data_IF_167274955094
#
_entry.id   IF_167274955094
#
_cell.length_a   1.000
_cell.length_b   1.000
_cell.length_c   1.000
_cell.angle_alpha   90.00
_cell.angle_beta   90.00
_cell.angle_gamma   90.00
#
_symmetry.space_group_name_H-M   'P 1'
#
loop_
_entity.id
_entity.type
_entity.pdbx_description
1 polymer ?
#
# COMPACT_ATOMS: atom_id res chain seq x y z
N UNK A 1 -17.26 3.83 -10.51
CA UNK A 1 -18.30 4.82 -9.99
C UNK A 1 -19.11 3.90 -8.20
N UNK A 2 -18.74 4.75 -7.23
CA UNK A 2 -19.00 4.50 -5.53
C UNK A 2 -20.30 3.66 -5.65
N UNK A 3 -20.80 2.54 -5.31
CA UNK A 3 -22.13 1.93 -4.87
C UNK A 3 -22.58 2.77 -3.71
N UNK A 4 -22.22 3.24 -2.65
CA UNK A 4 -22.34 3.63 -1.30
C UNK A 4 -21.62 4.70 -0.73
N UNK A 5 -21.76 5.18 0.32
CA UNK A 5 -21.17 6.37 1.17
C UNK A 5 -19.67 5.91 1.65
N UNK A 6 -19.44 4.42 1.94
CA UNK A 6 -18.04 4.29 2.57
C UNK A 6 -17.42 3.81 1.25
N UNK A 7 -17.81 3.61 -0.32
CA UNK A 7 -16.85 3.65 -0.96
C UNK A 7 -16.41 4.76 -1.77
N UNK A 8 -17.22 5.77 -1.30
CA UNK A 8 -17.57 7.53 -1.60
C UNK A 8 -16.09 7.88 -0.12
N UNK A 9 -16.23 7.79 1.06
CA UNK A 9 -15.63 8.12 1.56
C UNK A 9 -13.73 7.60 2.02
N UNK A 10 -14.17 6.16 1.33
CA UNK A 10 -12.63 5.42 1.57
C UNK A 10 -12.17 5.41 0.13
N UNK A 11 -12.24 5.91 -1.30
CA UNK A 11 -12.11 5.88 -1.97
C UNK A 11 -10.62 6.08 -2.34
N UNK A 12 -9.80 7.14 -1.39
CA UNK A 12 -8.11 6.84 -1.72
C UNK A 12 -7.82 5.96 -1.30
N UNK A 13 -7.91 5.34 -0.41
CA UNK A 13 -7.45 4.03 0.35
C UNK A 13 -7.73 2.91 -0.38
N UNK A 14 -8.97 2.47 -0.94
CA UNK A 14 -9.59 1.65 -1.46
C UNK A 14 -8.64 1.58 -2.61
N UNK A 15 -8.17 2.78 -3.39
CA UNK A 15 -7.47 2.73 -4.53
C UNK A 15 -5.83 3.03 -4.43
N UNK A 16 -5.06 3.14 -3.58
CA UNK A 16 -4.33 2.85 -3.21
C UNK A 16 -3.79 1.46 -3.01
N UNK A 17 -4.69 0.85 -2.09
CA UNK A 17 -4.98 -0.44 -1.90
C UNK A 17 -4.56 -2.08 -3.66
N UNK A 18 -5.58 -1.06 -4.04
CA UNK A 18 -5.69 -2.03 -5.66
C UNK A 18 -4.13 -1.55 -6.45
N UNK A 19 -3.95 -0.94 -5.97
CA UNK A 19 -2.65 -0.62 -6.58
C UNK A 19 -1.18 -0.70 -6.00
N UNK A 20 -1.26 -1.43 -4.55
CA UNK A 20 -0.10 -1.07 -3.55
C UNK A 20 1.04 -2.57 -4.16
N UNK A 21 1.24 -3.58 -5.07
CA UNK A 21 2.25 -4.24 -5.26
C UNK A 21 2.19 -3.93 -6.99
N UNK A 22 1.77 -2.75 -7.21
CA UNK A 22 1.77 -2.67 -8.94
C UNK A 22 2.52 -1.08 -9.08
N UNK A 23 2.54 0.01 -8.15
CA UNK A 23 2.97 1.05 -7.72
C UNK A 23 4.38 1.35 -8.26
N UNK A 24 4.45 1.97 -9.53
CA UNK A 24 6.14 2.04 -9.71
C UNK A 24 6.25 3.87 -9.33
N UNK A 25 5.73 4.15 -8.19
CA UNK A 25 6.13 5.65 -7.42
C UNK A 25 6.34 6.35 -8.72
N UNK A 26 5.80 6.82 -9.37
CA UNK A 26 5.67 7.71 -10.68
C UNK A 26 5.08 9.36 -10.11
N UNK A 27 4.42 9.61 -9.57
CA UNK A 27 4.09 10.66 -8.83
C UNK A 27 2.66 11.08 -9.63
N UNK A 28 2.62 10.67 -10.41
CA UNK A 28 1.37 11.39 -11.04
C UNK A 28 0.03 10.87 -10.78
N UNK A 29 -0.51 10.24 -9.42
CA UNK A 29 -1.68 10.13 -8.99
C UNK A 29 -1.68 11.80 -7.86
N UNK A 30 -0.44 12.55 -7.59
CA UNK A 30 -0.31 13.25 -7.10
C UNK A 30 -0.64 14.83 -7.90
N UNK A 31 0.25 14.59 -8.75
CA UNK A 31 0.80 15.72 -9.96
C UNK A 31 -0.66 16.05 -10.65
N UNK A 32 -1.91 14.60 -11.05
CA UNK A 32 -3.25 15.38 -11.64
C UNK A 32 -4.13 15.55 -10.38
N UNK A 33 -4.20 15.89 -9.22
CA UNK A 33 -4.77 15.37 -7.73
C UNK A 33 -5.44 16.56 -8.37
N UNK A 34 -6.48 17.01 -8.50
CA UNK A 34 -7.11 18.64 -8.46
C UNK A 34 -7.59 19.73 -6.56
N UNK A 35 -7.54 18.63 -6.17
CA UNK A 35 -7.02 19.13 -4.93
C UNK A 35 -5.80 18.80 -4.00
N UNK A 36 -4.90 18.93 -4.86
CA UNK A 36 -3.59 19.23 -4.69
C UNK A 36 -2.87 18.08 -3.27
N UNK A 37 -3.85 17.08 -3.17
CA UNK A 37 -3.74 15.99 -1.98
C UNK A 37 -2.61 14.57 -2.64
N UNK A 38 -1.41 15.01 -1.28
CA UNK A 38 -0.20 14.31 -1.84
C UNK A 38 -0.30 12.93 -1.73
N UNK A 39 -1.13 11.99 -2.65
CA UNK A 39 -1.31 10.88 -2.60
C UNK A 39 0.06 9.61 -2.83
N UNK A 40 0.88 10.18 -3.39
CA UNK A 40 2.11 9.49 -3.59
C UNK A 40 2.49 9.01 -2.14
N UNK A 41 2.34 10.00 -0.93
CA UNK A 41 2.57 9.20 0.40
C UNK A 41 2.10 7.93 0.67
N UNK A 42 0.87 7.74 0.32
CA UNK A 42 -0.40 6.39 0.76
C UNK A 42 0.25 5.63 -0.09
N UNK A 43 1.04 5.71 -1.48
CA UNK A 43 1.43 4.84 -2.01
C UNK A 43 2.96 4.27 -1.88
N UNK A 44 3.46 4.90 -1.43
CA UNK A 44 4.86 5.01 -0.63
C UNK A 44 4.95 4.59 0.34
N UNK A 45 4.10 4.54 1.31
CA UNK A 45 3.80 3.70 2.70
C UNK A 45 3.20 2.54 2.26
N UNK A 46 2.78 1.89 1.43
CA UNK A 46 2.24 1.20 1.16
C UNK A 46 3.60 -0.04 0.17
N UNK A 47 4.48 0.53 -0.38
CA UNK A 47 5.74 0.02 -1.10
C UNK A 47 6.45 -0.08 0.62
N UNK A 48 6.95 0.63 1.46
CA UNK A 48 7.55 0.24 2.68
C UNK A 48 7.05 -0.66 3.66
N UNK A 49 5.38 -0.67 3.79
CA UNK A 49 4.59 -2.29 4.51
C UNK A 49 4.91 -2.97 3.82
N UNK A 50 5.05 -3.42 2.88
CA UNK A 50 5.14 -4.46 1.06
C UNK A 50 6.87 -4.92 1.68
N UNK A 51 7.73 -4.17 1.36
CA UNK A 51 9.41 -4.58 1.60
C UNK A 51 9.16 -4.88 3.45
N UNK A 52 8.80 -3.99 4.30
CA UNK A 52 8.74 -4.88 5.36
C UNK A 52 8.41 -6.14 6.25
N UNK A 53 7.52 -6.31 5.15
CA UNK A 53 6.37 -7.50 5.38
C UNK A 53 6.46 -8.73 4.61
N UNK A 54 6.97 -8.65 3.84
CA UNK A 54 6.73 -9.52 2.42
C UNK A 54 8.04 -9.71 1.82
N UNK A 55 9.23 -8.70 2.25
CA UNK A 55 10.54 -8.78 1.91
C UNK A 55 10.81 -7.92 0.79
N UNK A 56 11.76 -7.25 0.18
CA UNK A 56 12.08 -6.39 -0.93
C UNK A 56 11.55 -6.58 -2.29
N UNK A 57 10.50 -5.37 -2.66
CA UNK A 57 9.78 -5.63 -4.06
C UNK A 57 9.97 -4.24 -4.44
N UNK A 58 10.28 -4.38 -6.03
CA UNK A 58 9.79 -3.10 -6.60
C UNK A 58 9.33 -3.54 -8.01
N UNK A 59 7.65 -2.66 -7.81
CA UNK A 59 7.27 -2.93 -8.62
C UNK A 59 7.59 -2.61 -10.43
N UNK A 60 7.80 -3.86 -11.29
CA UNK A 60 8.19 -3.39 -12.48
C UNK A 60 9.61 -3.38 -12.91
N UNK A 61 10.44 -3.65 -11.91
CA UNK A 61 11.73 -4.34 -12.19
C UNK A 61 11.73 -5.49 -12.99
N UNK A 62 11.32 -6.29 -13.00
CA UNK A 62 11.29 -7.71 -13.98
C UNK A 62 10.03 -8.29 -14.19
N UNK A 63 9.96 -9.23 -15.17
CA UNK A 63 8.50 -9.85 -15.95
C UNK A 63 8.16 -11.17 -15.43
N UNK A 64 9.05 -11.98 -13.96
CA UNK A 64 8.83 -13.21 -13.43
C UNK A 64 8.11 -12.97 -11.89
N UNK A 65 8.67 -12.32 -11.26
CA UNK A 65 8.34 -11.58 -9.92
C UNK A 65 7.13 -11.34 -9.53
N UNK A 66 6.43 -12.12 -8.77
CA UNK A 66 5.02 -11.87 -9.04
C UNK A 66 4.79 -10.68 -7.55
N UNK A 67 3.99 -9.61 -7.87
CA UNK A 67 4.09 -9.25 -6.37
C UNK A 67 3.35 -9.47 -5.23
N UNK A 68 3.62 -8.93 -3.95
CA UNK A 68 3.73 -9.95 -2.79
C UNK A 68 1.51 -10.45 -2.30
N UNK A 69 1.37 -9.18 -3.34
CA UNK A 69 -0.43 -9.21 -2.86
C UNK A 69 -1.12 -10.38 -3.54
N UNK A 70 -0.68 -11.38 -5.01
CA UNK A 70 -0.39 -12.04 -5.94
C UNK A 70 -0.18 -13.61 -5.29
N UNK A 71 0.36 -13.37 -4.51
CA UNK A 71 1.28 -14.48 -4.24
C UNK A 71 0.94 -14.81 -2.59
N UNK A 72 1.34 -16.26 -2.16
CA UNK A 72 0.30 -16.79 -0.28
C UNK A 72 1.90 -17.49 -0.19
N UNK A 73 2.33 -16.99 0.62
CA UNK A 73 3.37 -17.92 1.45
C UNK A 73 3.24 -18.38 3.34
N UNK A 74 3.29 -19.63 3.59
CA UNK A 74 3.83 -19.93 5.14
C UNK A 74 3.59 -18.94 5.89
N UNK A 75 4.77 -18.23 5.84
CA UNK A 75 5.26 -17.16 6.34
C UNK A 75 5.39 -15.85 6.23
N UNK A 76 3.75 -15.95 5.92
CA UNK A 76 2.88 -14.02 5.80
C UNK A 76 3.02 -13.66 6.93
N UNK A 77 2.60 -12.24 7.09
CA UNK A 77 2.46 -11.45 7.96
C UNK A 77 0.91 -11.71 8.40
N UNK A 78 0.73 -12.28 9.75
CA UNK A 78 -0.86 -12.68 9.75
C UNK A 78 -1.94 -11.34 10.65
N UNK A 79 -2.74 -10.99 10.72
CA UNK A 79 -3.58 -9.42 10.91
C UNK A 79 -3.87 -9.04 11.96
N UNK A 80 -2.62 -9.80 12.77
CA UNK A 80 -2.37 -9.42 14.48
C UNK A 80 -1.53 -8.44 14.26
N UNK A 81 -0.23 -8.68 13.13
CA UNK A 81 0.48 -7.09 12.89
C UNK A 81 0.19 -6.14 13.15
N UNK A 82 -1.64 -5.96 12.82
CA UNK A 82 -1.66 -4.22 13.42
C UNK A 82 -1.28 -3.86 15.10
N UNK A 83 -1.15 -4.43 15.69
CA UNK A 83 -1.29 -4.27 16.90
C UNK A 83 -0.78 -4.45 17.59
N UNK A 84 0.72 -4.98 17.11
CA UNK A 84 2.24 -5.38 17.30
C UNK A 84 2.61 -4.02 17.02
N UNK A 85 2.40 -3.07 15.45
CA UNK A 85 2.75 -2.66 15.04
C UNK A 85 3.05 -1.13 16.03
N UNK A 86 1.73 -1.16 16.06
CA UNK A 86 0.79 0.08 16.93
C UNK A 86 1.52 0.10 18.07
N UNK A 87 2.13 -1.25 18.82
CA UNK A 87 2.62 -0.72 20.14
C UNK A 87 3.69 -0.10 20.44
N UNK A 88 4.68 -1.14 19.15
CA UNK A 88 6.13 -0.66 19.25
C UNK A 88 6.64 1.24 18.83
N UNK A 89 5.24 1.40 17.93
CA UNK A 89 5.27 2.90 17.40
C UNK A 89 4.66 3.92 18.63
N UNK A 90 4.34 3.06 19.68
CA UNK A 90 3.85 4.02 20.70
C UNK A 90 5.17 3.98 22.11
N UNK A 91 5.74 3.12 21.89
CA UNK A 91 6.99 3.01 22.59
C UNK A 91 8.42 3.71 22.20
N UNK A 92 8.46 3.84 20.81
CA UNK A 92 9.17 4.40 20.24
C UNK A 92 9.22 6.25 20.27
N UNK A 93 8.12 6.56 21.51
CA UNK A 93 7.79 8.27 21.59
C UNK A 93 8.27 8.45 23.08
#
# INVERSE_FOLDING_TARGET
>A
VAVNSFEENLFHIIRAWHVAGRCTDCGECSRVCPQHIPLHLLNRKFTKDIDELYGPYIAGSDMETKPPMLTYTTDDCEASIVHQREALSQEAK
#
